data_IF_692563665657
#
_entry.id   IF_692563665657
#
_cell.length_a   1.000
_cell.length_b   1.000
_cell.length_c   1.000
_cell.angle_alpha   90.00
_cell.angle_beta   90.00
_cell.angle_gamma   90.00
#
_symmetry.space_group_name_H-M   'P 1'
#
loop_
_entity.id
_entity.type
_entity.pdbx_description
1 polymer ?
#
# COMPACT_ATOMS: atom_id res chain seq x y z
N UNK A 1 -12.96 -18.85 15.75
CA UNK A 1 -12.35 -19.87 14.47
C UNK A 1 -13.47 -19.89 13.07
N UNK A 2 -13.13 -18.76 12.53
CA UNK A 2 -13.86 -18.68 11.40
C UNK A 2 -12.67 -18.39 10.26
N UNK A 3 -12.63 -20.02 9.73
CA UNK A 3 -11.13 -20.19 9.26
C UNK A 3 -10.83 -19.58 8.03
N UNK A 4 -11.67 -20.24 7.34
CA UNK A 4 -11.50 -19.64 5.85
C UNK A 4 -13.05 -18.72 4.55
N UNK A 5 -13.58 -18.46 5.30
CA UNK A 5 -14.82 -17.38 4.63
C UNK A 5 -14.34 -15.93 4.33
N UNK A 6 -13.15 -15.40 4.98
CA UNK A 6 -12.54 -14.25 4.54
C UNK A 6 -10.90 -14.30 4.23
N UNK A 7 -10.18 -15.34 4.26
CA UNK A 7 -8.79 -15.26 3.58
C UNK A 7 -8.87 -14.62 2.01
N UNK A 8 -9.65 -15.56 0.82
CA UNK A 8 -9.74 -14.42 -0.36
C UNK A 8 -9.96 -13.39 -0.25
N UNK A 9 -11.03 -12.43 0.68
CA UNK A 9 -11.30 -11.03 0.75
C UNK A 9 -9.95 -10.50 1.24
N UNK A 10 -9.37 -10.76 1.95
CA UNK A 10 -7.95 -10.48 2.78
C UNK A 10 -6.48 -10.62 1.78
N UNK A 11 -6.80 -11.47 1.37
CA UNK A 11 -5.32 -11.18 -0.32
C UNK A 11 -5.70 -10.53 -0.97
N UNK A 12 -7.39 -10.13 -1.40
CA UNK A 12 -7.59 -9.15 -2.70
C UNK A 12 -7.25 -7.88 -2.01
N UNK A 13 -7.90 -7.76 -0.60
CA UNK A 13 -7.87 -6.06 0.29
C UNK A 13 -6.20 -5.74 0.22
N UNK A 14 -5.18 -6.52 1.01
CA UNK A 14 -3.95 -6.47 0.70
C UNK A 14 -3.30 -6.15 -0.62
N UNK A 15 -3.73 -6.68 -1.29
CA UNK A 15 -3.45 -6.57 -2.99
C UNK A 15 -3.59 -5.52 -3.87
N UNK A 16 -4.76 -5.04 -3.09
CA UNK A 16 -5.25 -3.48 -3.66
C UNK A 16 -4.44 -2.48 -2.93
N UNK A 17 -4.19 -2.89 -1.51
CA UNK A 17 -3.23 -1.69 -0.83
C UNK A 17 -2.00 -1.81 -1.42
N UNK A 18 -1.48 -2.73 -1.92
CA UNK A 18 -0.02 -2.86 -2.49
C UNK A 18 -0.39 -2.46 -3.73
N UNK A 19 -0.72 -2.62 -4.35
CA UNK A 19 -1.32 -1.60 -5.92
C UNK A 19 -1.32 -0.15 -5.74
N UNK A 20 -1.80 0.46 -4.34
CA UNK A 20 -1.66 1.27 -4.62
C UNK A 20 -0.49 2.60 -3.95
N UNK A 21 -0.02 1.60 -2.93
CA UNK A 21 1.40 2.07 -2.60
C UNK A 21 2.26 1.75 -3.96
N UNK A 22 2.10 0.97 -4.87
CA UNK A 22 3.32 0.72 -5.97
C UNK A 22 2.78 2.18 -6.83
N UNK A 23 1.60 2.66 -7.30
CA UNK A 23 1.39 3.76 -8.13
C UNK A 23 2.07 5.12 -7.37
N UNK A 24 1.75 5.35 -6.10
CA UNK A 24 2.26 6.26 -5.16
C UNK A 24 4.07 6.39 -4.79
N UNK A 25 4.56 4.90 -5.14
CA UNK A 25 5.72 4.87 -5.49
C UNK A 25 6.64 4.90 -7.11
N UNK A 26 5.89 4.45 -7.62
CA UNK A 26 5.99 4.96 -9.04
C UNK A 26 5.78 6.18 -9.85
N UNK A 27 4.68 7.19 -9.14
CA UNK A 27 4.94 8.75 -8.95
C UNK A 27 5.80 8.83 -8.51
N UNK A 28 7.01 8.73 -7.80
CA UNK A 28 7.85 9.01 -7.68
C UNK A 28 9.37 8.90 -8.62
N UNK A 29 9.34 8.07 -9.28
CA UNK A 29 10.59 7.77 -10.40
C UNK A 29 10.62 9.04 -11.23
N UNK A 30 9.15 9.16 -11.87
CA UNK A 30 9.07 10.21 -12.51
C UNK A 30 8.63 11.41 -11.70
N UNK A 31 10.19 12.35 -11.27
CA UNK A 31 9.67 13.79 -10.64
C UNK A 31 8.91 14.27 -11.48
N UNK A 32 7.60 14.30 -10.99
CA UNK A 32 6.12 14.98 -12.06
C UNK A 32 6.23 16.87 -11.57
N UNK A 33 6.57 17.27 -12.98
CA UNK A 33 6.21 19.04 -12.89
C UNK A 33 5.49 19.81 -11.78
N UNK A 34 4.12 18.36 -11.65
CA UNK A 34 3.21 18.84 -10.71
C UNK A 34 3.42 18.86 -9.31
N UNK A 35 4.29 18.30 -8.79
CA UNK A 35 4.04 17.43 -7.43
C UNK A 35 5.21 17.98 -7.17
N UNK A 36 5.20 18.98 -5.56
CA UNK A 36 6.46 19.38 -4.88
C UNK A 36 7.35 18.49 -4.50
N UNK A 37 8.49 18.95 -4.42
CA UNK A 37 9.53 17.75 -3.77
C UNK A 37 8.74 16.94 -1.88
N UNK A 38 8.07 17.97 -1.52
CA UNK A 38 7.48 18.12 -0.21
C UNK A 38 6.46 16.68 -0.34
N UNK A 39 5.50 17.03 -1.43
CA UNK A 39 4.43 16.20 -1.31
C UNK A 39 5.07 14.46 -1.96
N UNK A 40 6.39 14.71 -2.83
CA UNK A 40 6.54 13.67 -2.91
C UNK A 40 7.49 12.41 -2.33
N UNK A 41 8.19 13.11 -1.19
CA UNK A 41 8.72 12.78 -0.12
C UNK A 41 7.27 12.43 0.61
N UNK A 42 5.85 12.72 1.26
CA UNK A 42 5.07 12.84 1.75
C UNK A 42 4.44 11.14 1.19
N UNK A 43 3.89 11.18 -0.30
CA UNK A 43 3.68 10.06 -1.14
C UNK A 43 4.55 8.96 -0.98
N UNK A 44 5.78 9.04 -0.87
CA UNK A 44 6.94 7.94 -0.48
C UNK A 44 6.24 7.69 0.90
N UNK A 45 6.66 8.09 2.28
CA UNK A 45 6.04 7.76 3.48
C UNK A 45 4.56 7.38 3.29
N UNK A 46 3.91 7.64 3.08
CA UNK A 46 2.37 7.02 2.28
C UNK A 46 2.27 5.32 2.02
N UNK A 47 3.21 5.62 0.98
CA UNK A 47 3.25 4.31 0.19
C UNK A 47 4.34 3.01 1.17
N UNK A 48 4.85 3.14 2.12
CA UNK A 48 5.62 2.21 3.16
C UNK A 48 4.65 2.22 3.99
N UNK A 49 3.25 3.11 4.36
CA UNK A 49 2.87 2.70 5.54
C UNK A 49 1.55 1.84 5.18
N UNK A 50 1.41 1.97 3.52
CA UNK A 50 0.03 0.64 2.80
C UNK A 50 0.83 -0.35 3.18
N UNK A 51 2.10 -0.33 2.32
CA UNK A 51 2.98 -1.70 2.32
C UNK A 51 2.36 -2.30 4.05
N UNK A 52 2.96 -1.94 5.10
CA UNK A 52 3.00 -2.12 6.22
C UNK A 52 1.61 -2.91 6.52
N UNK A 53 0.27 -1.96 6.42
CA UNK A 53 -1.15 -2.02 6.26
C UNK A 53 -1.21 -3.43 5.60
N UNK A 54 -1.07 -3.30 4.55
CA UNK A 54 -0.76 -5.17 3.47
C UNK A 54 -0.36 -6.09 4.08
N UNK A 55 0.72 -5.75 4.61
CA UNK A 55 1.55 -7.23 5.42
C UNK A 55 0.68 -7.43 6.33
N UNK A 56 0.19 -6.40 7.29
CA UNK A 56 -0.49 -6.75 8.42
C UNK A 56 -1.66 -7.61 8.67
N UNK A 57 -2.48 -7.24 7.36
CA UNK A 57 -3.58 -7.86 6.89
C UNK A 57 -3.12 -9.31 6.57
N UNK A 58 -2.65 -8.82 5.51
CA UNK A 58 -1.82 -10.56 5.01
C UNK A 58 -1.18 -11.74 5.66
N UNK A 59 -0.77 -11.08 7.20
CA UNK A 59 -0.23 -12.14 8.33
C UNK A 59 -1.57 -12.41 9.30
N UNK A 60 -2.71 -11.47 9.07
CA UNK A 60 -3.60 -11.77 9.51
C UNK A 60 -3.73 -10.96 11.05
N UNK A 61 -2.76 -9.89 11.40
CA UNK A 61 -2.12 -9.66 12.75
C UNK A 61 -1.76 -10.97 13.69
N UNK A 62 -1.08 -10.74 14.41
CA UNK A 62 -0.38 -11.43 15.74
C UNK A 62 -1.81 -10.61 16.44
#
# INVERSE_FOLDING_TARGET
MIARKGWLRRKLEAGMIRIAARILIDRNVKRSSVVSCRDNNDMWYMAEKLEGIADRISRQYP
#
